data_IF_121981618730
#
_entry.id   IF_121981618730
#
_cell.length_a   1.000
_cell.length_b   1.000
_cell.length_c   1.000
_cell.angle_alpha   90.00
_cell.angle_beta   90.00
_cell.angle_gamma   90.00
#
_symmetry.space_group_name_H-M   'P 1'
#
loop_
_entity.id
_entity.type
_entity.pdbx_description
1 polymer ?
#
# COMPACT_ATOMS: atom_id res chain seq x y z
N UNK A 1 -24.88 -19.33 -6.24
CA UNK A 1 -24.18 -20.76 -7.12
C UNK A 1 -22.44 -20.28 -6.15
N UNK A 2 -22.31 -21.40 -5.00
CA UNK A 2 -21.05 -21.38 -4.62
C UNK A 2 -20.68 -22.61 -5.58
N UNK A 3 -19.34 -22.04 -6.00
CA UNK A 3 -18.23 -23.12 -6.49
C UNK A 3 -17.50 -23.95 -5.21
N UNK A 4 -17.79 -24.74 -4.87
CA UNK A 4 -17.19 -25.75 -4.20
C UNK A 4 -15.64 -25.68 -4.24
N UNK A 5 -15.21 -25.26 -5.37
CA UNK A 5 -13.41 -24.58 -5.33
C UNK A 5 -13.00 -23.90 -4.67
N UNK A 6 -13.34 -22.88 -4.55
CA UNK A 6 -13.06 -21.05 -3.86
C UNK A 6 -13.22 -20.90 -2.61
N UNK A 7 -13.17 -22.12 -1.83
CA UNK A 7 -13.27 -22.50 -0.25
C UNK A 7 -12.47 -22.88 0.46
N UNK A 8 -11.70 -24.10 -0.56
CA UNK A 8 -10.22 -24.14 -0.09
C UNK A 8 -9.43 -23.30 -0.43
N UNK A 9 -9.22 -22.37 -1.80
CA UNK A 9 -8.23 -21.55 -1.80
C UNK A 9 -8.32 -20.36 -1.08
N UNK A 10 -9.59 -19.99 -0.66
CA UNK A 10 -9.60 -18.99 0.10
C UNK A 10 -9.47 -19.13 1.96
N UNK A 11 -9.37 -20.30 2.34
CA UNK A 11 -9.02 -21.14 3.29
C UNK A 11 -6.85 -21.05 3.47
N UNK A 12 -6.26 -21.51 2.15
CA UNK A 12 -5.20 -21.38 2.20
C UNK A 12 -4.62 -19.79 2.40
N UNK A 13 -5.21 -19.13 1.82
CA UNK A 13 -5.05 -17.72 1.23
C UNK A 13 -5.03 -16.95 3.37
N UNK A 14 -6.10 -17.34 3.61
CA UNK A 14 -5.97 -17.37 5.33
C UNK A 14 -5.06 -17.20 6.05
N UNK A 15 -5.22 -18.51 5.86
CA UNK A 15 -3.80 -19.78 6.20
C UNK A 15 -2.46 -19.10 6.16
N UNK A 16 -2.28 -18.98 5.00
CA UNK A 16 -0.99 -18.17 4.88
C UNK A 16 -0.77 -16.84 5.17
N UNK A 17 -1.57 -15.66 5.44
CA UNK A 17 -2.18 -14.54 6.10
C UNK A 17 -1.34 -15.01 7.72
N UNK A 18 -2.28 -15.76 8.30
CA UNK A 18 -2.20 -16.25 9.22
C UNK A 18 -0.70 -16.75 10.17
N UNK A 19 -0.30 -17.31 9.31
CA UNK A 19 1.18 -17.94 9.23
C UNK A 19 2.29 -17.03 9.04
N UNK A 20 2.19 -15.84 7.98
CA UNK A 20 2.84 -14.76 7.92
C UNK A 20 2.84 -13.68 8.83
N UNK A 21 1.46 -13.28 9.41
CA UNK A 21 1.06 -12.62 11.08
C UNK A 21 1.99 -13.40 12.04
N UNK A 22 1.76 -14.31 12.52
CA UNK A 22 2.41 -15.24 13.29
C UNK A 22 3.92 -15.69 13.62
N UNK A 23 4.16 -15.58 12.29
CA UNK A 23 6.00 -15.54 11.77
C UNK A 23 6.56 -14.21 12.39
N UNK A 24 5.95 -13.18 11.59
CA UNK A 24 6.41 -11.96 12.12
C UNK A 24 6.44 -11.56 13.52
N UNK A 25 5.21 -11.67 14.23
CA UNK A 25 4.87 -11.33 15.69
C UNK A 25 6.07 -12.13 16.41
N UNK A 26 6.56 -13.36 16.02
CA UNK A 26 7.63 -14.08 16.72
C UNK A 26 9.29 -13.67 16.58
N UNK A 27 9.00 -13.21 15.24
CA UNK A 27 10.59 -12.61 15.03
C UNK A 27 10.35 -11.10 15.97
N UNK A 28 9.37 -10.33 16.32
CA UNK A 28 9.41 -9.07 17.07
C UNK A 28 9.53 -9.66 18.70
N UNK A 29 9.04 -11.08 19.14
CA UNK A 29 9.15 -10.99 20.38
C UNK A 29 10.29 -11.80 20.30
N UNK A 30 10.86 -12.54 19.64
CA UNK A 30 12.24 -12.98 19.98
C UNK A 30 13.21 -12.19 20.07
N UNK A 31 13.19 -11.30 19.07
CA UNK A 31 13.90 -10.23 18.93
C UNK A 31 13.90 -9.28 19.79
N UNK A 32 12.56 -8.50 19.99
CA UNK A 32 12.62 -7.89 21.18
C UNK A 32 13.08 -8.83 22.73
N UNK A 33 13.10 -10.23 22.93
CA UNK A 33 13.27 -10.73 24.21
C UNK A 33 14.65 -11.15 24.47
N UNK A 34 15.47 -11.16 23.14
CA UNK A 34 16.69 -11.70 23.00
C UNK A 34 18.00 -10.25 22.44
N UNK A 35 17.45 -9.47 22.08
CA UNK A 35 18.07 -7.84 22.43
C UNK A 35 18.61 -7.48 23.52
N UNK A 36 20.29 -7.28 23.19
CA UNK A 36 21.04 -6.49 24.32
C UNK A 36 20.25 -4.87 24.57
N UNK A 37 19.03 -5.58 25.79
CA UNK A 37 18.56 -4.20 26.35
C UNK A 37 19.65 -3.08 26.81
N UNK A 38 20.48 -2.10 26.16
CA UNK A 38 20.82 -1.35 26.84
C UNK A 38 20.04 -0.05 27.73
N UNK A 39 20.45 0.82 28.80
CA UNK A 39 20.17 1.72 29.67
C UNK A 39 18.82 2.47 28.24
N UNK A 40 17.42 3.12 28.88
CA UNK A 40 17.55 3.95 28.43
C UNK A 40 18.06 5.48 29.01
N UNK A 41 18.62 6.03 27.83
CA UNK A 41 18.95 7.54 28.25
C UNK A 41 18.22 8.11 27.09
N UNK A 42 17.45 9.66 27.51
CA UNK A 42 17.21 10.81 26.38
C UNK A 42 18.11 10.81 24.90
N UNK A 43 19.30 10.63 24.74
CA UNK A 43 20.36 10.57 23.62
C UNK A 43 19.59 9.12 22.65
N UNK A 44 19.17 8.11 23.64
CA UNK A 44 19.49 7.47 22.55
C UNK A 44 17.44 6.99 22.44
N UNK A 45 16.67 7.91 22.87
CA UNK A 45 15.64 8.18 22.77
C UNK A 45 15.54 9.16 21.27
N UNK A 46 16.39 10.05 21.35
CA UNK A 46 16.05 11.21 20.86
C UNK A 46 16.59 10.83 19.44
N UNK A 47 15.51 10.93 18.16
CA UNK A 47 15.46 11.23 17.20
C UNK A 47 16.94 11.11 16.60
N UNK A 48 17.23 10.60 14.95
CA UNK A 48 18.62 10.55 14.64
C UNK A 48 18.90 12.29 13.92
N UNK A 49 19.43 12.70 14.48
CA UNK A 49 20.08 14.33 14.30
C UNK A 49 21.43 15.03 14.33
N UNK A 50 22.37 13.32 14.67
CA UNK A 50 23.89 14.09 14.46
C UNK A 50 24.16 14.34 16.05
N UNK A 51 23.09 14.12 16.75
CA UNK A 51 23.39 15.21 17.92
C UNK A 51 23.27 16.51 18.16
N UNK A 52 22.51 16.98 16.94
CA UNK A 52 21.62 17.96 16.70
C UNK A 52 20.80 18.82 17.37
N UNK A 53 20.50 19.25 18.52
CA UNK A 53 19.01 19.65 19.20
C UNK A 53 18.25 20.25 17.79
N UNK A 54 17.81 19.55 16.45
CA UNK A 54 16.74 20.54 15.59
C UNK A 54 15.80 20.31 16.48
N UNK A 55 14.45 22.16 16.24
CA UNK A 55 13.59 22.08 16.48
C UNK A 55 12.55 20.68 15.83
N UNK A 56 11.84 20.18 16.44
CA UNK A 56 11.05 18.76 16.41
C UNK A 56 10.05 19.14 15.72
N UNK A 57 9.71 20.65 15.90
CA UNK A 57 8.26 21.44 15.29
C UNK A 57 8.14 21.87 13.94
N UNK A 58 8.08 21.05 13.06
CA UNK A 58 6.82 20.98 12.54
C UNK A 58 7.12 20.98 10.84
N UNK A 59 8.21 20.99 10.15
CA UNK A 59 8.37 21.34 8.54
C UNK A 59 8.22 19.64 8.56
N UNK A 60 6.88 19.43 7.94
CA UNK A 60 6.77 18.07 7.32
C UNK A 60 6.92 18.36 5.97
N UNK A 61 8.19 18.17 5.48
CA UNK A 61 8.88 18.33 4.37
C UNK A 61 8.91 17.13 3.01
N UNK A 62 7.61 17.03 3.17
CA UNK A 62 6.63 16.83 2.22
C UNK A 62 6.11 17.15 1.44
N UNK A 63 6.05 17.44 0.41
CA UNK A 63 4.84 18.42 -0.49
C UNK A 63 3.60 18.08 -0.79
N UNK A 64 2.84 18.07 0.53
CA UNK A 64 1.24 17.59 0.20
C UNK A 64 0.37 17.54 -0.48
N UNK A 65 0.73 18.65 -1.56
CA UNK A 65 0.10 19.08 -2.54
C UNK A 65 0.34 17.85 -4.11
N UNK A 66 1.55 17.78 -3.67
CA UNK A 66 2.21 16.77 -4.73
C UNK A 66 2.00 15.52 -4.29
N UNK A 67 2.00 14.97 -3.23
CA UNK A 67 1.99 13.77 -2.69
C UNK A 67 0.35 12.91 -2.85
N UNK A 68 -0.52 14.30 -2.46
CA UNK A 68 -2.03 14.07 -2.87
C UNK A 68 -2.60 14.01 -4.57
N UNK A 69 -1.41 14.59 -5.19
CA UNK A 69 -1.99 14.60 -7.08
C UNK A 69 -1.39 13.37 -6.95
N UNK A 70 -0.14 12.81 -6.84
CA UNK A 70 0.18 11.48 -6.65
C UNK A 70 -0.94 9.82 -6.49
N UNK A 71 -1.30 10.32 -5.26
CA UNK A 71 -1.97 9.39 -4.62
C UNK A 71 -3.28 9.59 -5.10
N UNK A 72 -4.12 10.27 -5.64
CA UNK A 72 -5.30 10.16 -6.50
C UNK A 72 -5.17 10.14 -8.01
N UNK A 73 -3.54 10.72 -8.54
CA UNK A 73 -3.97 9.38 -9.82
C UNK A 73 -3.29 8.54 -9.54
N UNK A 74 -2.55 7.43 -8.89
CA UNK A 74 -2.61 6.40 -8.44
C UNK A 74 -4.13 5.30 -7.57
N UNK A 75 -5.24 6.21 -7.25
CA UNK A 75 -6.33 5.70 -7.08
C UNK A 75 -7.41 5.61 -8.77
N UNK A 76 -7.22 6.50 -9.31
CA UNK A 76 -7.85 6.55 -10.55
C UNK A 76 -7.53 5.15 -11.57
N UNK A 77 -5.86 5.03 -11.83
CA UNK A 77 -5.73 4.02 -12.14
C UNK A 77 -5.77 2.68 -11.86
N UNK A 78 -5.79 2.70 -10.59
CA UNK A 78 -6.41 1.36 -9.57
C UNK A 78 -7.94 0.96 -9.90
N UNK A 79 -8.65 2.27 -9.72
CA UNK A 79 -10.16 1.52 -10.45
C UNK A 79 -10.02 1.68 -11.76
N UNK A 80 -9.35 2.04 -12.77
CA UNK A 80 -9.50 1.70 -14.24
C UNK A 80 -9.03 0.36 -14.20
N UNK A 81 -7.76 -0.46 -13.44
CA UNK A 81 -7.30 -1.44 -13.79
C UNK A 81 -8.20 -2.65 -13.09
N UNK A 82 -8.84 -2.06 -12.23
CA UNK A 82 -10.12 -3.43 -12.01
C UNK A 82 -11.33 -3.38 -12.60
N UNK A 83 -11.78 -1.87 -13.45
CA UNK A 83 -12.59 -2.13 -14.34
C UNK A 83 -12.55 -3.24 -15.56
N UNK A 84 -11.01 -2.66 -15.89
CA UNK A 84 -10.89 -3.65 -17.45
C UNK A 84 -10.45 -5.32 -16.73
N UNK A 85 -9.94 -5.63 -15.72
CA UNK A 85 -9.91 -6.78 -15.31
C UNK A 85 -11.47 -7.38 -15.29
N UNK A 86 -12.50 -6.81 -14.82
CA UNK A 86 -13.83 -7.33 -14.57
C UNK A 86 -14.78 -7.51 -15.59
N UNK A 87 -14.43 -6.51 -16.45
CA UNK A 87 -15.18 -6.42 -17.30
C UNK A 87 -15.23 -7.31 -18.75
N UNK A 88 -14.50 -8.07 -19.13
CA UNK A 88 -14.29 -9.27 -19.67
C UNK A 88 -15.50 -10.60 -19.13
N UNK A 89 -15.90 -10.21 -18.15
CA UNK A 89 -16.53 -11.12 -17.51
C UNK A 89 -18.14 -10.36 -18.09
N UNK A 90 -18.60 -9.59 -18.61
CA UNK A 90 -19.88 -9.13 -18.63
C UNK A 90 -19.88 -9.21 -19.96
N UNK A 91 -19.03 -8.54 -20.88
CA UNK A 91 -19.02 -8.29 -22.47
C UNK A 91 -18.01 -7.63 -22.87
N UNK A 92 -17.26 -7.96 -23.98
CA UNK A 92 -15.85 -7.21 -24.22
C UNK A 92 -16.07 -5.87 -24.82
N UNK A 93 -16.96 -5.15 -25.23
CA UNK A 93 -17.74 -4.65 -25.66
C UNK A 93 -17.31 -3.13 -24.83
N UNK A 94 -17.66 -3.50 -23.14
CA UNK A 94 -16.84 -3.02 -22.11
C UNK A 94 -15.76 -2.53 -22.09
N UNK A 95 -15.15 -3.82 -21.76
CA UNK A 95 -13.71 -3.38 -21.74
C UNK A 95 -12.92 -2.62 -22.97
N UNK A 96 -13.54 -2.80 -24.29
CA UNK A 96 -13.22 -1.15 -25.25
C UNK A 96 -13.69 -0.38 -24.71
N UNK A 97 -14.66 -0.02 -24.84
CA UNK A 97 -15.01 1.50 -24.21
C UNK A 97 -14.39 2.10 -23.41
N UNK A 98 -14.23 1.28 -22.34
CA UNK A 98 -13.73 1.51 -20.71
C UNK A 98 -11.64 1.74 -21.27
N UNK A 99 -11.58 1.19 -22.32
CA UNK A 99 -10.10 1.53 -22.63
C UNK A 99 -9.92 2.75 -23.38
N UNK A 100 -10.73 3.13 -24.22
CA UNK A 100 -10.90 4.26 -25.05
C UNK A 100 -11.54 5.55 -24.30
N UNK A 101 -12.10 5.65 -23.15
CA UNK A 101 -12.72 6.46 -22.23
C UNK A 101 -11.12 7.08 -21.82
N UNK A 102 -10.47 5.50 -20.52
CA UNK A 102 -9.22 5.67 -20.05
C UNK A 102 -8.13 6.61 -20.96
N UNK A 103 -7.65 5.96 -22.54
CA UNK A 103 -7.02 6.65 -23.12
C UNK A 103 -7.00 8.35 -23.32
N UNK A 104 -8.49 8.35 -23.62
CA UNK A 104 -8.76 9.95 -23.80
C UNK A 104 -8.43 10.37 -22.93
N UNK A 105 -9.06 10.01 -21.59
CA UNK A 105 -8.34 11.04 -20.18
C UNK A 105 -6.97 11.05 -20.16
N UNK A 106 -6.16 10.25 -20.78
CA UNK A 106 -4.64 10.32 -20.26
C UNK A 106 -4.26 10.91 -21.53
N UNK A 107 -4.48 11.15 -22.75
CA UNK A 107 -4.20 12.25 -23.86
C UNK A 107 -4.35 13.62 -23.31
N UNK A 108 -5.81 13.52 -23.02
CA UNK A 108 -5.84 15.04 -22.91
C UNK A 108 -5.61 15.23 -21.42
N UNK A 109 -5.29 14.81 -20.33
CA UNK A 109 -4.21 14.80 -19.29
C UNK A 109 -2.55 15.37 -19.57
N UNK A 110 -2.33 14.20 -20.86
CA UNK A 110 -0.90 14.63 -21.02
C UNK A 110 -0.50 15.97 -22.00
N UNK A 111 -1.57 16.53 -22.67
CA UNK A 111 -1.66 17.55 -23.73
C UNK A 111 -2.04 18.83 -23.00
N UNK A 112 -2.09 19.11 -21.78
CA UNK A 112 -2.42 20.13 -20.90
C UNK A 112 -1.01 20.11 -19.81
#
# INVERSE_FOLDING_TARGET
MAIPGMQHEALLLFIAFVIALLLTMLIYWLGGRYSAKGGKSEGKLSPYSCGEDLPYEGELRVNLERFLIYALYFLIFDVVAFMLVVSPKVSPVHVITYALITLISVIFVIKR
#
